data_IF_233679836106
#
_entry.id   IF_233679836106
#
_cell.length_a   1.000
_cell.length_b   1.000
_cell.length_c   1.000
_cell.angle_alpha   90.00
_cell.angle_beta   90.00
_cell.angle_gamma   90.00
#
_symmetry.space_group_name_H-M   'P 1'
#
loop_
_entity.id
_entity.type
_entity.pdbx_description
1 polymer ?
#
# COMPACT_ATOMS: atom_id res chain seq x y z
N UNK A 1 -3.17 12.07 8.22
CA UNK A 1 -2.91 10.93 7.52
C UNK A 1 -3.55 9.26 7.81
N UNK A 2 -4.31 8.80 6.52
CA UNK A 2 -5.37 7.90 7.09
C UNK A 2 -4.25 6.67 6.91
N UNK A 3 -4.82 5.17 7.46
CA UNK A 3 -4.55 4.47 7.38
C UNK A 3 -4.23 3.84 5.91
N UNK A 4 -5.15 3.95 5.03
CA UNK A 4 -4.54 3.86 3.83
C UNK A 4 -4.15 4.91 2.91
N UNK A 5 -3.94 5.64 3.26
CA UNK A 5 -2.86 6.56 2.71
C UNK A 5 -1.68 6.03 3.26
N UNK A 6 -1.48 5.51 4.23
CA UNK A 6 0.04 5.24 4.62
C UNK A 6 0.52 4.06 4.37
N UNK A 7 -0.70 3.26 3.64
CA UNK A 7 -0.22 2.25 3.08
C UNK A 7 0.64 2.30 1.79
N UNK A 8 -0.32 3.69 0.85
CA UNK A 8 0.12 4.16 -0.45
C UNK A 8 1.50 4.53 -0.43
N UNK A 9 1.75 5.49 0.50
CA UNK A 9 2.56 5.86 0.96
C UNK A 9 3.84 4.81 0.67
N UNK A 10 3.62 4.52 1.83
CA UNK A 10 4.80 3.04 1.86
C UNK A 10 5.49 2.53 1.09
N UNK A 11 4.29 2.02 0.07
CA UNK A 11 4.38 1.16 -0.92
C UNK A 11 5.12 2.30 -2.13
N UNK A 12 5.42 3.31 -2.44
CA UNK A 12 5.54 4.53 -2.94
C UNK A 12 6.96 4.75 -2.82
N UNK A 13 7.29 4.82 -1.69
CA UNK A 13 8.54 5.00 -1.28
C UNK A 13 9.54 3.54 -1.26
N UNK A 14 9.08 2.68 -1.79
CA UNK A 14 9.87 1.29 -1.86
C UNK A 14 10.69 1.03 -2.75
N UNK A 15 12.31 0.79 -3.30
CA UNK A 15 12.60 0.53 -4.21
C UNK A 15 12.57 -0.06 -5.29
N UNK A 16 11.53 -1.42 -4.76
CA UNK A 16 11.46 -2.52 -5.73
C UNK A 16 10.13 -2.37 -6.06
N UNK A 17 9.92 -1.17 -5.43
CA UNK A 17 7.93 -1.05 -6.14
C UNK A 17 7.12 -1.89 -6.09
N UNK A 18 7.28 -2.84 -4.86
CA UNK A 18 6.65 -4.29 -4.15
C UNK A 18 6.80 -4.30 -2.93
N UNK A 19 5.74 -4.49 -2.26
CA UNK A 19 6.00 -4.81 -0.65
C UNK A 19 5.26 -6.50 -0.26
N UNK A 20 5.78 -7.31 0.70
CA UNK A 20 5.09 -8.34 0.82
C UNK A 20 4.40 -7.61 2.22
N UNK A 21 3.26 -8.35 2.47
CA UNK A 21 2.74 -8.35 3.74
C UNK A 21 3.59 -8.21 5.08
N UNK A 22 4.40 -8.91 5.10
CA UNK A 22 5.67 -8.52 5.78
C UNK A 22 6.21 -7.05 6.03
N UNK A 23 6.47 -7.01 5.09
CA UNK A 23 7.60 -5.49 4.61
C UNK A 23 6.71 -4.49 5.17
N UNK A 24 5.07 -4.67 4.24
CA UNK A 24 4.15 -3.55 4.70
C UNK A 24 3.95 -3.38 6.16
N UNK A 25 3.86 -4.29 6.80
CA UNK A 25 3.39 -4.58 8.33
C UNK A 25 4.60 -3.48 9.17
N UNK A 26 5.67 -3.85 8.44
CA UNK A 26 6.87 -3.43 9.39
C UNK A 26 7.32 -2.06 8.93
N UNK A 27 7.08 -1.21 7.70
CA UNK A 27 7.49 0.01 7.28
C UNK A 27 6.06 0.89 7.89
N UNK A 28 4.85 0.76 8.34
CA UNK A 28 3.50 0.50 8.97
C UNK A 28 3.83 0.94 10.27
N UNK A 29 5.20 0.98 11.06
CA UNK A 29 4.96 0.06 12.35
C UNK A 29 4.85 -0.81 13.12
N UNK A 30 5.04 -2.12 12.58
CA UNK A 30 4.33 -3.29 13.32
C UNK A 30 2.68 -3.38 13.44
N UNK A 31 2.25 -2.79 12.22
CA UNK A 31 0.89 -2.74 12.01
C UNK A 31 0.07 -4.49 11.95
N UNK A 32 -0.94 -3.88 12.63
CA UNK A 32 -1.83 -5.15 13.11
C UNK A 32 -2.24 -6.56 11.98
N UNK A 33 -2.15 -7.62 11.29
CA UNK A 33 -2.03 -8.26 10.26
C UNK A 33 -3.62 -7.99 9.95
N UNK A 34 -4.86 -7.81 10.75
CA UNK A 34 -6.20 -8.17 10.27
C UNK A 34 -6.36 -6.79 9.80
N UNK A 35 -5.87 -6.00 10.47
CA UNK A 35 -5.95 -4.31 9.85
C UNK A 35 -5.52 -3.85 8.52
N UNK A 36 -4.21 -4.34 8.65
CA UNK A 36 -3.17 -4.35 7.14
C UNK A 36 -4.16 -4.80 6.07
N UNK A 37 -4.43 -6.40 6.32
CA UNK A 37 -5.56 -7.04 5.75
C UNK A 37 -6.37 -6.26 5.14
N UNK A 38 -7.10 -5.87 5.52
CA UNK A 38 -8.51 -5.44 6.09
C UNK A 38 -8.83 -4.21 4.84
N UNK A 39 -7.33 -3.05 5.18
CA UNK A 39 -7.21 -2.21 4.16
C UNK A 39 -6.83 -2.33 3.14
N UNK A 40 -6.20 -3.46 2.77
CA UNK A 40 -5.09 -4.05 1.25
C UNK A 40 -6.46 -4.33 0.35
N UNK A 41 -7.23 -5.36 0.74
CA UNK A 41 -8.63 -6.06 -0.09
C UNK A 41 -9.35 -4.27 -0.35
N UNK A 42 -9.64 -4.02 0.62
CA UNK A 42 -10.08 -2.55 0.02
C UNK A 42 -9.38 -1.64 -0.63
N UNK A 43 -8.43 -1.29 -0.85
CA UNK A 43 -7.37 -0.62 -1.78
C UNK A 43 -7.43 -1.41 -3.43
N UNK A 44 -7.52 -2.87 -3.30
CA UNK A 44 -7.48 -3.50 -3.99
C UNK A 44 -8.70 -3.81 -4.80
N UNK A 45 -9.59 -3.57 -4.14
CA UNK A 45 -11.28 -3.44 -5.02
C UNK A 45 -11.60 -2.17 -5.78
N UNK A 46 -10.83 -0.79 -5.18
CA UNK A 46 -11.05 0.31 -5.20
C UNK A 46 -10.20 0.44 -6.76
N UNK A 47 -9.04 -0.25 -7.31
CA UNK A 47 -8.20 -0.62 -8.12
C UNK A 47 -6.68 0.56 -7.71
N UNK A 48 -6.36 0.65 -6.47
CA UNK A 48 -5.34 1.04 -6.40
C UNK A 48 -4.38 0.75 -6.08
N UNK A 49 -4.49 -0.64 -5.21
CA UNK A 49 -3.00 -1.80 -5.17
C UNK A 49 -3.33 -2.91 -6.10
N UNK A 50 -2.44 -3.94 -6.52
CA UNK A 50 -2.57 -5.19 -7.30
C UNK A 50 -1.83 -6.21 -6.29
N UNK A 51 -2.32 -7.31 -6.02
CA UNK A 51 -1.35 -8.70 -5.52
C UNK A 51 -0.62 -9.05 -6.76
N UNK A 52 0.59 -9.47 -6.60
CA UNK A 52 1.49 -10.00 -7.63
C UNK A 52 1.31 -11.20 -7.38
N UNK A 53 2.08 -11.77 -8.58
CA UNK A 53 2.23 -13.31 -8.51
C UNK A 53 3.12 -13.93 -7.36
N UNK A 54 3.65 -13.38 -6.96
CA UNK A 54 4.86 -13.60 -5.62
C UNK A 54 3.98 -13.24 -4.07
N UNK A 55 3.04 -13.19 -4.23
CA UNK A 55 2.25 -12.93 -3.13
C UNK A 55 2.61 -11.21 -2.96
N UNK A 56 3.21 -10.31 -3.31
CA UNK A 56 3.79 -8.95 -3.29
C UNK A 56 2.39 -7.75 -3.30
N UNK A 57 2.47 -6.67 -2.70
CA UNK A 57 1.75 -5.75 -3.30
C UNK A 57 2.53 -4.45 -4.10
N UNK A 58 2.19 -4.08 -4.93
CA UNK A 58 1.94 -2.72 -5.56
C UNK A 58 1.23 -1.96 -6.07
N UNK A 59 1.43 -0.37 -5.66
CA UNK A 59 0.70 0.53 -6.70
C UNK A 59 0.29 0.32 -7.93
N UNK A 60 -1.09 0.35 -8.55
CA UNK A 60 -1.65 0.69 -9.81
C UNK A 60 -1.07 2.62 -10.26
N UNK A 61 -1.56 2.69 -11.66
CA UNK A 61 -1.49 3.97 -11.96
C UNK A 61 -1.94 4.70 -11.11
N UNK A 62 -3.30 4.55 -10.98
CA UNK A 62 -4.17 5.22 -10.38
C UNK A 62 -3.75 5.36 -8.52
N UNK A 63 -3.46 4.40 -8.20
CA UNK A 63 -2.41 4.36 -6.71
C UNK A 63 -1.51 5.43 -6.50
N UNK A 64 -0.62 5.03 -7.90
CA UNK A 64 0.42 6.75 -7.43
C UNK A 64 -0.34 7.89 -7.66
N UNK A 65 -1.20 8.67 -9.06
CA UNK A 65 -1.49 9.64 -8.78
C UNK A 65 -2.50 9.69 -7.47
N UNK A 66 -3.05 8.71 -6.65
CA UNK A 66 -3.82 9.06 -5.50
C UNK A 66 -2.51 9.53 -4.26
N UNK A 67 -1.76 8.38 -4.48
CA UNK A 67 -0.50 8.98 -3.71
C UNK A 67 0.59 10.06 -3.66
N UNK A 68 0.58 10.80 -4.99
CA UNK A 68 1.16 12.18 -5.38
C UNK A 68 0.35 13.59 -4.95
N UNK A 69 -0.78 13.29 -4.39
CA UNK A 69 -1.98 14.29 -4.66
C UNK A 69 -1.93 13.96 -2.96
N UNK A 70 -1.95 13.37 -2.60
CA UNK A 70 -1.36 13.49 -1.11
C UNK A 70 0.25 13.96 -0.32
N UNK A 71 0.82 13.90 -1.59
CA UNK A 71 2.72 14.05 -0.99
C UNK A 71 2.31 15.89 -1.65
N UNK A 72 1.56 16.63 -1.88
CA UNK A 72 2.18 17.73 -2.34
C UNK A 72 0.33 18.78 -1.47
N UNK A 73 0.12 18.10 -0.44
CA UNK A 73 -0.28 18.81 0.36
C UNK A 73 -0.14 18.84 1.88
#
# INVERSE_FOLDING_TARGET
MSFADRVLSALRSDSQAMMTDLQLAKALGNAEASKLSHHLLLLQDSGLVAKTATSGWRLTWAGHDRAEAHSAS
#
